data_IF_747320073611
#
_entry.id   IF_747320073611
#
_cell.length_a   1.000
_cell.length_b   1.000
_cell.length_c   1.000
_cell.angle_alpha   90.00
_cell.angle_beta   90.00
_cell.angle_gamma   90.00
#
_symmetry.space_group_name_H-M   'P 1'
#
loop_
_entity.id
_entity.type
_entity.pdbx_description
1 polymer ?
#
# COMPACT_ATOMS: atom_id res chain seq x y z
N UNK A 1 7.84 5.75 0.57
CA UNK A 1 8.49 4.96 1.00
C UNK A 1 9.36 4.05 -0.01
N UNK A 2 10.61 4.34 -0.02
CA UNK A 2 11.65 4.15 -0.57
C UNK A 2 12.11 2.74 -0.35
N UNK A 3 13.36 2.08 -0.87
CA UNK A 3 14.01 0.58 -0.91
C UNK A 3 14.48 0.81 0.13
N UNK A 4 15.86 2.24 0.09
CA UNK A 4 17.05 2.57 1.57
C UNK A 4 16.14 2.59 2.46
N UNK A 5 14.63 3.26 2.32
CA UNK A 5 14.16 3.62 3.58
C UNK A 5 13.18 2.44 4.32
N UNK A 6 13.15 1.49 3.63
CA UNK A 6 12.66 -0.10 3.80
C UNK A 6 13.96 -0.27 4.48
N UNK A 7 14.78 -0.72 4.07
CA UNK A 7 16.00 -1.55 4.19
C UNK A 7 16.71 -0.95 5.67
N UNK A 8 16.73 0.12 6.36
CA UNK A 8 16.61 0.92 7.20
C UNK A 8 16.01 1.08 8.03
N UNK A 9 14.92 0.82 7.74
CA UNK A 9 13.77 0.97 9.00
C UNK A 9 13.30 -0.02 9.54
N UNK A 10 13.37 -1.57 8.79
CA UNK A 10 13.20 -2.64 9.00
C UNK A 10 14.48 -3.74 9.37
N UNK A 11 15.75 -3.37 9.32
CA UNK A 11 17.42 -4.35 9.63
C UNK A 11 16.85 -5.28 10.49
N UNK A 12 17.42 -6.41 10.49
CA UNK A 12 16.86 -7.53 11.28
C UNK A 12 15.77 -8.17 11.24
N UNK A 13 14.51 -7.35 10.31
CA UNK A 13 13.45 -7.96 10.86
C UNK A 13 12.95 -8.72 9.80
N UNK A 14 12.19 -9.89 10.02
CA UNK A 14 11.33 -10.42 9.27
C UNK A 14 10.32 -9.65 8.21
N UNK A 15 9.96 -8.74 8.74
CA UNK A 15 9.55 -8.05 7.37
C UNK A 15 9.77 -7.60 6.62
N UNK A 16 11.90 -7.54 6.29
CA UNK A 16 12.39 -7.25 4.72
C UNK A 16 11.38 -8.94 3.85
N UNK A 17 11.34 -9.42 4.38
CA UNK A 17 10.66 -10.66 3.76
C UNK A 17 9.51 -10.52 2.68
N UNK A 18 8.35 -9.66 2.99
CA UNK A 18 7.69 -8.73 1.84
C UNK A 18 8.21 -8.28 0.94
N UNK A 19 9.34 -7.27 0.80
CA UNK A 19 10.32 -6.80 0.44
C UNK A 19 9.33 -5.37 -0.09
N UNK A 20 9.69 -4.35 -0.40
CA UNK A 20 9.06 -3.22 -0.61
C UNK A 20 7.87 -3.49 -1.38
N UNK A 21 7.31 -4.05 -2.83
CA UNK A 21 6.36 -4.07 -3.34
C UNK A 21 4.90 -4.80 -2.24
N UNK A 22 5.80 -5.60 -1.78
CA UNK A 22 4.71 -6.23 -0.75
C UNK A 22 4.36 -5.63 0.78
N UNK A 23 5.42 -4.44 0.94
CA UNK A 23 4.89 -4.15 2.15
C UNK A 23 3.90 -2.64 1.45
N UNK A 24 4.16 -1.91 0.30
CA UNK A 24 3.19 -1.12 -0.28
C UNK A 24 1.85 -1.75 -0.56
N UNK A 25 2.03 -3.02 -0.99
CA UNK A 25 0.28 -3.78 -1.42
C UNK A 25 -0.41 -4.12 0.11
N UNK A 26 0.48 -4.45 0.77
CA UNK A 26 -0.19 -5.00 2.17
C UNK A 26 -0.36 -3.68 2.90
N UNK A 27 0.04 -2.62 2.56
CA UNK A 27 -0.48 -0.99 3.05
C UNK A 27 -2.23 -1.00 2.28
N UNK A 28 -1.83 -1.07 1.14
CA UNK A 28 -3.48 -0.70 0.37
C UNK A 28 -4.16 -1.94 1.35
N UNK A 29 -3.67 -2.95 1.21
CA UNK A 29 -4.77 -4.31 2.00
C UNK A 29 -5.55 -3.34 3.16
N UNK A 30 -4.78 -3.25 3.91
CA UNK A 30 -4.80 -2.79 4.66
C UNK A 30 -5.52 -1.42 4.55
N UNK A 31 -5.04 -0.04 3.96
CA UNK A 31 -6.33 1.01 3.73
C UNK A 31 -7.50 0.54 3.22
N UNK A 32 -7.78 -0.29 2.28
CA UNK A 32 -9.04 -1.05 1.87
C UNK A 32 -9.91 -1.69 3.09
N UNK A 33 -9.23 -2.24 4.19
CA UNK A 33 -9.84 -3.10 4.82
C UNK A 33 -10.45 -1.68 6.33
N UNK A 34 -9.56 -1.04 6.81
CA UNK A 34 -9.98 0.10 7.80
C UNK A 34 -9.68 1.46 7.45
N UNK A 35 -9.05 1.59 6.40
CA UNK A 35 -8.87 3.15 5.68
C UNK A 35 -10.14 3.75 5.75
N UNK A 36 -10.08 5.40 5.56
CA UNK A 36 -11.21 6.52 5.40
C UNK A 36 -11.13 7.59 4.12
N UNK A 37 -12.03 8.06 4.07
CA UNK A 37 -12.13 9.01 2.47
C UNK A 37 -10.32 9.88 2.72
N UNK A 38 -10.28 9.68 3.62
CA UNK A 38 -8.84 10.72 3.97
C UNK A 38 -7.45 9.83 3.40
N UNK A 39 -7.57 8.84 3.05
CA UNK A 39 -6.71 7.96 2.25
C UNK A 39 -7.10 7.88 0.72
N UNK A 40 -8.01 8.66 0.26
CA UNK A 40 -8.53 8.48 -1.12
C UNK A 40 -6.84 8.83 -1.52
N UNK A 41 -6.13 10.32 -1.69
CA UNK A 41 -5.42 10.64 -2.57
C UNK A 41 -3.84 9.90 -1.91
N UNK A 42 -3.64 9.20 -0.96
CA UNK A 42 -2.72 8.19 -1.06
C UNK A 42 -2.80 7.23 -1.77
N UNK A 43 -3.67 6.39 -2.53
CA UNK A 43 -4.20 5.69 -2.82
C UNK A 43 -4.62 5.58 -4.57
N UNK A 44 -4.79 7.06 -4.74
CA UNK A 44 -4.96 7.20 -5.95
C UNK A 44 -3.38 7.43 -6.45
N UNK A 45 -2.42 8.54 -5.54
CA UNK A 45 -0.85 8.11 -6.15
C UNK A 45 -0.45 6.61 -6.69
N UNK A 46 -0.84 5.53 -5.40
CA UNK A 46 -0.30 4.27 -5.46
C UNK A 46 -1.12 3.59 -6.71
N UNK A 47 -1.73 4.19 -7.39
CA UNK A 47 -2.17 3.67 -8.90
C UNK A 47 -1.03 3.98 -10.16
N UNK A 48 0.21 5.39 -9.90
CA UNK A 48 1.27 5.31 -10.54
C UNK A 48 2.69 4.31 -10.25
N UNK A 49 2.42 3.61 -9.35
CA UNK A 49 3.48 2.74 -8.58
C UNK A 49 3.75 1.79 -10.20
N UNK A 50 5.48 1.76 -9.83
CA UNK A 50 6.05 0.95 -11.44
C UNK A 50 5.75 -0.77 -10.80
N UNK A 51 5.46 -1.03 -9.43
CA UNK A 51 4.84 -2.74 -9.46
C UNK A 51 3.11 -1.95 -9.96
N UNK A 52 2.97 -3.49 -10.84
CA UNK A 52 1.13 -3.36 -11.20
C UNK A 52 0.77 -3.91 -9.81
N UNK A 53 1.07 -4.71 -8.78
CA UNK A 53 0.16 -5.39 -8.39
C UNK A 53 0.09 -4.20 -6.90
N UNK A 54 1.11 -3.21 -7.23
CA UNK A 54 0.93 -2.52 -5.97
C UNK A 54 -0.92 -1.38 -6.38
N UNK A 55 -0.44 -0.80 -7.86
CA UNK A 55 -1.61 -0.39 -8.56
C UNK A 55 -2.67 -1.02 -8.18
N UNK A 56 -2.91 -2.42 -8.74
CA UNK A 56 -4.37 -3.80 -8.81
C UNK A 56 -4.93 -3.43 -7.16
N UNK A 57 -4.07 -3.18 -6.15
CA UNK A 57 -4.59 -2.76 -4.78
C UNK A 57 -4.94 -2.02 -4.14
N UNK A 58 -4.42 -1.04 -4.59
CA UNK A 58 -4.68 0.20 -4.16
C UNK A 58 -6.39 1.11 -5.34
N UNK A 59 -6.31 -0.16 -6.67
CA UNK A 59 -7.69 0.11 -6.90
C UNK A 59 -8.40 -0.79 -6.20
N UNK A 60 -8.29 -1.18 -5.37
CA UNK A 60 -9.72 -2.34 -4.94
C UNK A 60 -10.14 -1.04 -3.62
N UNK A 61 -8.86 -0.91 -2.91
CA UNK A 61 -8.79 -0.22 -1.88
C UNK A 61 -9.60 1.14 -2.05
N UNK A 62 -9.44 2.02 -2.92
CA UNK A 62 -10.31 2.84 -3.42
C UNK A 62 -11.92 2.39 -3.60
N UNK A 63 -12.45 1.30 -4.36
CA UNK A 63 -13.81 0.86 -4.26
C UNK A 63 -14.05 0.33 -2.69
N UNK A 64 -13.33 -0.42 -2.47
CA UNK A 64 -13.84 -0.44 -0.93
C UNK A 64 -13.95 0.40 0.04
N UNK A 65 -13.44 1.51 -0.10
CA UNK A 65 -13.99 3.22 0.85
C UNK A 65 -14.75 3.89 0.45
N UNK A 66 -15.10 3.83 -1.13
CA UNK A 66 -16.27 4.04 -1.77
C UNK A 66 -17.56 3.42 -1.42
N UNK A 67 -17.76 2.34 -1.52
CA UNK A 67 -18.59 1.53 -0.90
C UNK A 67 -19.19 1.49 0.30
N UNK A 68 -18.04 1.61 1.34
CA UNK A 68 -18.17 1.77 2.83
C UNK A 68 -19.08 3.94 2.73
N UNK A 69 -20.56 3.22 2.80
CA UNK A 69 -21.32 4.31 3.66
C UNK A 69 -21.17 5.32 4.84
#
# INVERSE_FOLDING_TARGET
>A
MTQEELSAAFRGSPMKRAKLHGLKRNAAVVLGNVGTREHVDVLTHALDDPEPLVGDHATWALVAIGDRR
#
